data_IF_660317730570
#
_entry.id   IF_660317730570
#
_cell.length_a   1.000
_cell.length_b   1.000
_cell.length_c   1.000
_cell.angle_alpha   90.00
_cell.angle_beta   90.00
_cell.angle_gamma   90.00
#
_symmetry.space_group_name_H-M   'P 1'
#
loop_
_entity.id
_entity.type
_entity.pdbx_description
1 polymer ?
#
# COMPACT_ATOMS: atom_id res chain seq x y z
N UNK A 1 -21.89 9.40 -4.97
CA UNK A 1 -21.31 10.36 -5.58
C UNK A 1 -21.78 11.97 -5.11
N UNK A 2 -21.02 12.74 -4.86
CA UNK A 2 -21.53 13.73 -3.77
C UNK A 2 -20.80 14.78 -5.25
N UNK A 3 -21.78 15.81 -5.81
CA UNK A 3 -20.82 16.55 -6.68
C UNK A 3 -20.46 18.22 -6.05
N UNK A 4 -19.26 18.86 -6.67
CA UNK A 4 -18.49 19.77 -5.83
C UNK A 4 -18.76 21.05 -5.45
N UNK A 5 -20.73 21.34 -5.92
CA UNK A 5 -20.94 22.62 -5.11
C UNK A 5 -22.04 22.01 -4.07
N UNK A 6 -22.95 20.37 -3.89
CA UNK A 6 -22.98 19.73 -2.77
C UNK A 6 -22.74 20.03 -2.06
N UNK A 7 -21.25 19.71 -1.92
CA UNK A 7 -20.01 19.39 -0.84
C UNK A 7 -19.30 20.73 -0.66
N UNK A 8 -19.78 22.07 -1.10
CA UNK A 8 -19.00 23.51 -0.97
C UNK A 8 -20.65 23.59 -0.26
N UNK A 9 -21.78 23.51 -0.47
CA UNK A 9 -23.14 23.77 0.56
C UNK A 9 -22.58 22.81 1.96
N UNK A 10 -22.25 21.85 2.00
CA UNK A 10 -21.74 20.88 3.05
C UNK A 10 -20.79 21.83 4.10
N UNK A 11 -20.09 22.07 3.41
CA UNK A 11 -18.73 23.01 4.45
C UNK A 11 -19.53 24.28 4.31
N UNK A 12 -19.94 24.64 3.68
CA UNK A 12 -20.70 26.13 4.38
C UNK A 12 -21.60 25.78 5.74
N UNK A 13 -22.44 25.20 5.38
CA UNK A 13 -23.53 24.92 6.43
C UNK A 13 -22.78 24.24 7.88
N UNK A 14 -21.36 23.66 7.64
CA UNK A 14 -20.53 22.79 8.67
C UNK A 14 -19.63 24.56 9.36
N UNK A 15 -19.52 25.69 8.40
CA UNK A 15 -18.38 26.84 8.69
C UNK A 15 -19.98 27.73 9.44
N UNK A 16 -21.01 27.64 8.55
CA UNK A 16 -21.69 28.54 9.78
C UNK A 16 -22.56 27.82 11.38
N UNK A 17 -22.38 26.44 11.22
CA UNK A 17 -22.32 25.90 12.73
C UNK A 17 -21.05 26.10 13.40
N UNK A 18 -19.48 26.04 12.92
CA UNK A 18 -19.12 26.32 14.15
C UNK A 18 -18.32 27.39 13.84
N UNK A 19 -19.02 28.52 13.55
CA UNK A 19 -18.50 30.47 13.49
C UNK A 19 -18.35 30.12 14.95
N UNK A 20 -17.20 31.30 15.18
CA UNK A 20 -16.93 31.84 16.08
C UNK A 20 -16.50 33.11 16.09
N UNK A 21 -15.46 33.94 16.09
CA UNK A 21 -15.00 35.12 15.74
C UNK A 21 -14.62 35.60 14.19
N UNK A 22 -14.55 35.08 13.49
CA UNK A 22 -14.14 34.87 12.57
C UNK A 22 -15.03 36.31 11.79
N UNK A 23 -13.96 37.32 10.30
CA UNK A 23 -14.48 38.18 10.11
C UNK A 23 -15.75 37.38 8.82
N UNK A 24 -16.50 38.31 7.99
CA UNK A 24 -17.07 38.38 6.90
C UNK A 24 -16.22 37.79 5.85
N UNK A 25 -16.62 36.78 5.17
CA UNK A 25 -15.67 36.19 3.99
C UNK A 25 -13.96 35.43 4.59
N UNK A 26 -14.02 35.20 5.69
CA UNK A 26 -12.91 34.13 6.12
C UNK A 26 -13.51 33.31 6.73
N UNK A 27 -12.62 32.10 7.07
CA UNK A 27 -12.95 30.62 7.34
C UNK A 27 -11.74 30.50 8.37
N UNK A 28 -12.66 29.90 9.70
CA UNK A 28 -11.31 29.05 10.66
C UNK A 28 -10.42 28.00 9.78
N UNK A 29 -9.62 28.37 10.15
CA UNK A 29 -8.62 26.93 9.49
C UNK A 29 -8.49 25.91 9.88
N UNK A 30 -9.05 25.42 11.28
CA UNK A 30 -9.77 24.75 12.37
C UNK A 30 -10.66 23.48 11.17
N UNK A 31 -11.56 24.26 10.45
CA UNK A 31 -12.47 23.78 9.90
C UNK A 31 -11.80 22.59 8.49
N UNK A 32 -10.48 23.17 7.98
CA UNK A 32 -9.89 22.03 7.44
C UNK A 32 -9.52 20.34 7.88
N UNK A 33 -9.20 20.97 9.39
CA UNK A 33 -9.00 19.39 9.82
C UNK A 33 -9.61 18.90 10.03
N UNK A 34 -10.80 19.17 10.35
CA UNK A 34 -12.24 18.64 10.91
C UNK A 34 -12.57 17.92 9.37
N UNK A 35 -12.93 18.25 8.16
CA UNK A 35 -13.20 17.97 6.74
C UNK A 35 -11.56 16.96 6.75
N UNK A 36 -10.81 17.31 7.04
CA UNK A 36 -9.76 16.44 6.77
C UNK A 36 -9.63 14.97 7.48
N UNK A 37 -10.17 15.11 8.45
CA UNK A 37 -10.57 14.05 9.68
C UNK A 37 -11.85 13.04 9.31
N UNK A 38 -12.81 13.57 8.86
CA UNK A 38 -13.76 13.14 8.12
C UNK A 38 -14.16 12.16 6.69
N UNK A 39 -12.92 12.97 5.63
CA UNK A 39 -12.38 12.49 4.72
C UNK A 39 -11.38 11.40 4.71
N UNK A 40 -10.89 11.25 5.54
CA UNK A 40 -9.63 10.35 6.00
C UNK A 40 -10.19 8.83 6.92
N UNK A 41 -11.41 9.30 7.21
CA UNK A 41 -11.78 8.38 7.99
C UNK A 41 -11.91 6.75 7.13
N UNK A 42 -12.08 6.67 5.69
CA UNK A 42 -11.71 5.29 5.38
C UNK A 42 -10.50 4.78 5.52
N UNK A 43 -9.05 5.36 5.38
CA UNK A 43 -8.01 5.12 5.71
C UNK A 43 -7.69 4.10 6.41
N UNK A 44 -8.38 3.89 7.55
CA UNK A 44 -8.01 2.67 8.20
C UNK A 44 -8.46 1.42 7.37
N UNK A 45 -9.73 1.44 7.38
CA UNK A 45 -10.27 0.30 6.63
C UNK A 45 -9.32 -0.14 5.40
N UNK A 46 -8.77 0.77 5.08
CA UNK A 46 -8.24 0.88 3.51
C UNK A 46 -6.75 -0.38 3.66
N UNK A 47 -6.57 0.69 4.33
CA UNK A 47 -4.90 0.13 5.03
C UNK A 47 -4.32 -1.39 5.70
N UNK A 48 -5.46 -1.21 6.41
CA UNK A 48 -5.55 -2.52 6.96
C UNK A 48 -5.95 -3.99 6.10
N UNK A 49 -6.70 -3.46 5.36
CA UNK A 49 -7.08 -4.88 4.15
C UNK A 49 -5.86 -4.67 3.32
N UNK A 50 -5.42 -3.59 3.44
CA UNK A 50 -3.81 -4.20 1.95
C UNK A 50 -3.28 -4.94 2.54
N UNK A 51 -2.45 -3.99 3.56
CA UNK A 51 -1.82 -5.10 4.74
C UNK A 51 -1.77 -6.00 5.09
N UNK A 52 -3.18 -6.96 5.28
CA UNK A 52 -3.82 -8.18 5.48
C UNK A 52 -3.22 -8.83 4.10
N UNK A 53 -3.64 -8.69 2.93
CA UNK A 53 -3.71 -8.65 1.64
C UNK A 53 -1.89 -9.41 1.38
N UNK A 54 -1.15 -8.21 1.01
CA UNK A 54 0.31 -8.38 0.89
C UNK A 54 0.73 -9.47 2.08
N UNK A 55 0.46 -9.56 3.41
CA UNK A 55 1.04 -10.49 4.21
C UNK A 55 0.38 -12.04 3.76
N UNK A 56 -1.18 -11.87 3.26
CA UNK A 56 -1.33 -13.27 2.97
C UNK A 56 -0.73 -13.52 1.41
N UNK A 57 -0.35 -12.71 0.90
CA UNK A 57 0.49 -13.10 -0.49
C UNK A 57 1.77 -13.39 -0.51
N UNK A 58 3.04 -12.72 0.48
CA UNK A 58 3.91 -13.72 1.37
C UNK A 58 4.13 -14.47 2.02
N UNK A 59 2.92 -15.07 2.76
CA UNK A 59 2.93 -16.08 3.37
C UNK A 59 2.19 -17.25 2.50
N UNK A 60 1.65 -17.36 1.36
CA UNK A 60 1.37 -18.00 0.55
C UNK A 60 2.17 -18.53 -0.33
N UNK A 61 3.39 -17.31 -0.90
CA UNK A 61 4.79 -18.06 -1.25
C UNK A 61 5.56 -18.49 -0.69
N UNK A 62 5.63 -18.26 0.78
CA UNK A 62 6.29 -19.02 1.46
C UNK A 62 5.99 -20.56 1.19
N UNK A 63 4.82 -21.02 1.89
CA UNK A 63 3.68 -22.30 1.57
C UNK A 63 4.02 -22.95 0.53
N UNK A 64 4.44 -22.31 -0.77
CA UNK A 64 4.56 -22.94 -2.17
C UNK A 64 6.05 -23.24 -1.92
N UNK A 65 7.03 -21.80 -1.84
CA UNK A 65 8.79 -22.50 -1.79
C UNK A 65 8.47 -23.59 -1.05
N UNK A 66 8.54 -23.95 0.50
CA UNK A 66 8.37 -25.31 1.40
C UNK A 66 8.12 -26.06 1.05
N UNK A 67 7.05 -26.28 0.02
CA UNK A 67 6.06 -27.33 -0.26
C UNK A 67 6.94 -27.76 -1.40
N UNK A 68 7.68 -27.00 -2.60
CA UNK A 68 8.42 -27.55 -3.40
C UNK A 68 9.78 -28.13 -3.28
N UNK A 69 10.47 -27.62 -2.01
CA UNK A 69 12.20 -28.14 -1.62
C UNK A 69 11.66 -29.01 -0.82
N UNK A 70 10.88 -29.35 0.05
CA UNK A 70 10.46 -30.23 0.87
C UNK A 70 9.64 -31.42 0.54
N UNK A 71 9.85 -32.56 1.45
CA UNK A 71 8.70 -33.58 1.41
C UNK A 71 7.40 -33.41 1.91
N UNK A 72 6.20 -33.56 1.87
CA UNK A 72 4.85 -33.15 2.46
C UNK A 72 5.40 -33.05 4.03
N UNK A 73 5.79 -34.50 4.66
CA UNK A 73 6.04 -34.30 6.21
C UNK A 73 6.79 -33.15 6.47
N UNK A 74 8.05 -33.00 5.86
CA UNK A 74 8.82 -32.37 6.27
C UNK A 74 8.32 -30.32 6.26
N UNK A 75 7.60 -30.37 5.32
CA UNK A 75 6.76 -29.70 4.18
C UNK A 75 5.44 -28.99 5.23
N UNK A 76 5.27 -29.57 5.86
CA UNK A 76 4.22 -29.41 7.28
C UNK A 76 4.98 -29.12 8.23
N UNK A 77 5.57 -29.94 8.97
CA UNK A 77 6.18 -29.44 10.05
C UNK A 77 7.10 -28.27 10.11
N UNK A 78 7.92 -27.94 9.04
CA UNK A 78 7.71 -26.30 8.81
C UNK A 78 6.89 -25.30 8.92
N UNK A 79 6.06 -25.66 8.45
CA UNK A 79 5.12 -24.74 8.39
C UNK A 79 4.47 -24.03 9.44
N UNK A 80 3.97 -25.10 10.57
CA UNK A 80 3.16 -25.61 11.13
C UNK A 80 4.80 -24.91 12.50
N UNK A 81 5.48 -25.53 12.74
CA UNK A 81 6.93 -25.28 13.50
C UNK A 81 6.97 -23.64 13.66
N UNK A 82 7.57 -23.32 12.97
CA UNK A 82 8.28 -22.38 11.88
C UNK A 82 7.64 -21.54 11.65
N UNK A 83 7.50 -21.18 10.43
CA UNK A 83 6.95 -20.51 9.56
C UNK A 83 5.66 -20.26 10.04
N UNK A 84 4.78 -20.29 10.56
CA UNK A 84 3.38 -20.00 10.76
C UNK A 84 3.61 -19.04 12.54
N UNK A 85 3.97 -18.88 13.27
CA UNK A 85 4.21 -18.32 14.33
C UNK A 85 5.14 -17.38 13.93
N UNK A 86 5.86 -17.55 13.32
CA UNK A 86 7.30 -16.14 12.64
C UNK A 86 6.14 -15.50 12.07
N UNK A 87 5.14 -15.93 10.91
CA UNK A 87 4.25 -14.91 10.19
C UNK A 87 3.35 -14.25 10.77
N UNK A 88 3.10 -14.87 11.92
CA UNK A 88 1.78 -13.85 12.17
C UNK A 88 2.40 -13.07 13.81
N UNK A 89 3.69 -13.39 14.23
CA UNK A 89 4.25 -12.27 14.46
C UNK A 89 4.29 -11.13 14.09
N UNK A 90 5.06 -11.01 12.36
CA UNK A 90 5.15 -10.30 11.80
C UNK A 90 3.78 -9.77 11.25
N UNK A 91 2.68 -10.42 10.74
CA UNK A 91 1.43 -9.88 10.93
C UNK A 91 1.11 -8.50 12.29
N UNK A 92 1.32 -9.06 13.44
CA UNK A 92 1.25 -8.44 14.43
C UNK A 92 1.61 -7.27 14.43
N UNK A 93 3.23 -7.10 14.20
CA UNK A 93 4.10 -6.01 13.90
C UNK A 93 3.74 -4.89 12.85
N UNK A 94 3.10 -5.58 11.43
CA UNK A 94 2.70 -4.61 10.97
C UNK A 94 1.55 -4.44 10.85
N UNK A 95 0.29 -4.72 11.88
CA UNK A 95 -0.57 -4.35 12.24
C UNK A 95 -0.65 -2.60 13.20
N UNK A 96 0.36 -3.24 14.09
CA UNK A 96 1.17 -2.25 15.30
C UNK A 96 1.68 -0.57 14.73
N UNK A 97 2.33 -1.08 13.32
CA UNK A 97 3.13 -0.22 13.38
C UNK A 97 2.31 0.97 11.91
N UNK A 98 1.45 -0.19 10.79
CA UNK A 98 0.00 0.66 10.36
C UNK A 98 -0.91 1.52 11.63
N UNK A 99 -1.49 1.05 12.55
CA UNK A 99 -1.97 1.99 13.81
C UNK A 99 -1.12 3.20 14.07
N UNK A 100 0.36 3.15 14.55
CA UNK A 100 1.01 4.09 14.64
C UNK A 100 0.81 5.31 13.40
N UNK A 101 1.36 4.92 12.51
CA UNK A 101 1.28 5.32 11.14
C UNK A 101 -0.48 6.19 11.12
N UNK A 102 -1.55 5.59 11.30
CA UNK A 102 -2.84 6.11 11.06
C UNK A 102 -3.15 6.91 12.41
N UNK A 103 -2.29 7.28 13.21
CA UNK A 103 -2.65 8.24 14.39
C UNK A 103 -2.60 9.72 14.32
N UNK A 104 -1.69 9.98 13.79
CA UNK A 104 -1.69 11.33 13.38
C UNK A 104 -2.74 11.97 12.01
N UNK A 105 -3.37 11.07 11.46
CA UNK A 105 -4.37 11.56 10.53
C UNK A 105 -5.76 10.98 11.13
N UNK A 106 -6.13 10.66 12.16
CA UNK A 106 -7.34 10.60 13.13
C UNK A 106 -7.71 11.36 14.62
N UNK A 107 -6.00 12.06 15.05
CA UNK A 107 -6.23 12.81 16.48
C UNK A 107 -5.31 14.09 16.10
N UNK A 108 -4.50 14.06 15.06
CA UNK A 108 -3.70 15.48 15.25
C UNK A 108 -4.06 16.09 14.25
N UNK A 109 -3.45 17.56 14.58
CA UNK A 109 -4.09 18.74 13.70
C UNK A 109 -3.18 18.23 12.32
N UNK A 110 -3.49 19.17 11.13
CA UNK A 110 -2.62 18.91 10.06
C UNK A 110 -1.67 19.95 9.86
N UNK A 111 -0.52 19.32 9.77
CA UNK A 111 0.87 20.23 9.58
C UNK A 111 1.72 19.88 8.54
N UNK A 112 2.05 20.75 7.58
CA UNK A 112 2.75 20.54 6.16
C UNK A 112 3.69 22.01 6.53
N UNK A 113 4.79 21.43 5.68
CA UNK A 113 6.03 22.17 5.73
C UNK A 113 6.25 21.89 4.18
N UNK A 114 5.72 21.27 3.16
CA UNK A 114 5.80 20.83 1.81
C UNK A 114 4.79 22.13 1.27
N UNK A 115 6.36 23.03 0.13
CA UNK A 115 6.05 23.93 -0.40
C UNK A 115 4.48 23.93 -1.65
N UNK A 116 4.58 22.19 -1.81
CA UNK A 116 3.55 22.11 -2.60
C UNK A 116 1.93 22.18 -2.22
N UNK A 117 1.97 22.38 -0.84
CA UNK A 117 0.33 23.24 -0.56
C UNK A 117 0.61 24.52 -0.56
N UNK A 118 0.99 25.67 -0.65
CA UNK A 118 1.05 26.66 -0.93
C UNK A 118 1.10 26.92 -2.68
N UNK A 119 2.21 26.03 -3.03
CA UNK A 119 2.05 26.19 -4.63
C UNK A 119 0.38 25.56 -5.69
N UNK A 120 0.19 24.59 -4.74
CA UNK A 120 -1.14 24.02 -5.46
C UNK A 120 -2.34 24.93 -4.90
N UNK A 121 -2.50 25.58 -3.57
CA UNK A 121 -2.79 26.99 -3.46
C UNK A 121 -2.88 28.11 -4.35
N UNK A 122 -1.88 28.35 -4.81
CA UNK A 122 -1.61 29.65 -5.56
C UNK A 122 -2.52 29.50 -6.95
N UNK A 123 -1.76 28.10 -7.87
CA UNK A 123 -2.23 27.65 -8.80
C UNK A 123 -3.85 27.51 -8.95
N UNK A 124 -4.34 26.92 -7.69
CA UNK A 124 -6.07 26.61 -8.13
C UNK A 124 -6.73 28.11 -8.34
N UNK A 125 -5.87 29.16 -6.74
CA UNK A 125 -6.71 30.58 -7.21
C UNK A 125 -6.58 31.31 -8.20
N UNK A 126 -5.15 30.86 -9.22
CA UNK A 126 -5.05 31.79 -10.36
C UNK A 126 -5.97 31.04 -11.71
N UNK A 127 -6.34 29.82 -11.68
CA UNK A 127 -7.02 29.72 -12.54
C UNK A 127 -8.41 29.63 -12.37
N UNK A 128 -8.89 29.18 -11.06
CA UNK A 128 -10.27 29.98 -10.57
C UNK A 128 -10.47 31.53 -11.02
N UNK A 129 -9.76 32.40 -10.79
CA UNK A 129 -9.74 34.08 -11.57
C UNK A 129 -9.16 34.18 -12.44
N UNK A 130 -8.47 33.27 -13.65
CA UNK A 130 -8.47 33.26 -15.02
C UNK A 130 -9.91 32.80 -15.46
N UNK A 131 -10.35 32.10 -15.36
CA UNK A 131 -11.75 31.45 -15.57
C UNK A 131 -12.67 32.59 -15.42
N UNK A 132 -12.61 33.43 -14.61
CA UNK A 132 -13.26 34.41 -14.10
C UNK A 132 -13.64 35.20 -14.95
N UNK A 133 -12.40 35.91 -15.21
CA UNK A 133 -12.13 37.32 -15.63
C UNK A 133 -12.23 36.48 -17.47
N UNK A 134 -11.63 35.28 -18.09
CA UNK A 134 -12.15 34.54 -19.44
C UNK A 134 -13.13 34.60 -19.75
N UNK A 135 -14.55 34.11 -18.61
CA UNK A 135 -16.01 34.37 -19.08
C UNK A 135 -16.62 36.31 -19.00
N UNK A 136 -15.72 36.68 -18.13
CA UNK A 136 -16.60 38.32 -18.56
C UNK A 136 -15.83 38.94 -19.65
N UNK A 137 -14.81 38.41 -20.28
CA UNK A 137 -14.36 38.83 -21.61
C UNK A 137 -15.12 38.04 -22.57
N UNK A 138 -15.40 37.02 -22.61
CA UNK A 138 -16.10 36.08 -23.35
C UNK A 138 -17.75 36.91 -23.34
N UNK A 139 -18.06 37.12 -22.58
CA UNK A 139 -20.14 37.58 -22.11
C UNK A 139 -19.41 39.50 -22.76
N UNK A 140 -18.87 39.97 -22.15
CA UNK A 140 -18.69 41.71 -22.74
C UNK A 140 -18.05 41.73 -24.42
N UNK A 141 -17.21 40.66 -24.79
CA UNK A 141 -17.00 40.89 -26.64
C UNK A 141 -17.71 39.82 -27.49
N UNK A 142 -18.84 38.96 -26.94
CA UNK A 142 -19.89 37.72 -26.71
C UNK A 142 -19.36 37.07 -27.89
N UNK A 143 -18.26 36.26 -27.77
CA UNK A 143 -17.72 35.42 -28.27
C UNK A 143 -17.59 34.16 -27.20
N UNK A 144 -17.55 32.99 -28.30
CA UNK A 144 -17.13 31.61 -27.31
C UNK A 144 -15.79 31.47 -26.69
N UNK A 145 -14.73 32.34 -27.50
CA UNK A 145 -13.17 31.51 -26.92
C UNK A 145 -12.24 33.05 -27.15
N UNK A 146 -11.33 33.53 -26.82
CA UNK A 146 -10.72 34.52 -27.03
C UNK A 146 -9.43 33.93 -27.63
N UNK A 147 -9.45 32.73 -28.22
CA UNK A 147 -8.16 32.68 -28.97
C UNK A 147 -8.06 32.76 -30.52
N UNK A 148 -8.98 33.73 -30.88
CA UNK A 148 -9.31 34.28 -32.40
C UNK A 148 -10.71 35.27 -32.36
N UNK A 149 -9.56 36.34 -32.14
CA UNK A 149 -11.12 37.27 -32.65
C UNK A 149 -9.88 38.33 -33.44
N UNK A 150 -11.18 39.19 -33.96
CA UNK A 150 -10.81 40.03 -34.86
C UNK A 150 -12.34 41.08 -35.16
N UNK A 151 -12.41 42.11 -34.40
CA UNK A 151 -13.58 43.05 -34.42
C UNK A 151 -13.03 44.51 -35.15
N UNK A 152 -13.91 45.02 -35.91
CA UNK A 152 -13.75 46.72 -36.07
C UNK A 152 -14.77 47.59 -35.23
N UNK A 153 -15.37 46.33 -33.87
CA UNK A 153 -16.31 47.56 -33.22
C UNK A 153 -15.70 48.37 -32.35
N UNK A 154 -15.97 49.66 -31.98
CA UNK A 154 -15.65 50.43 -30.86
C UNK A 154 -16.28 50.18 -29.34
N UNK A 155 -15.41 49.38 -28.70
CA UNK A 155 -15.27 49.18 -27.48
C UNK A 155 -15.22 49.70 -26.25
N UNK A 156 -16.08 50.03 -25.01
CA UNK A 156 -15.93 51.29 -23.92
C UNK A 156 -14.94 50.31 -22.95
N UNK A 157 -13.79 50.27 -23.11
CA UNK A 157 -12.83 50.08 -22.34
C UNK A 157 -12.74 50.18 -20.65
N UNK A 158 -13.52 51.56 -20.13
CA UNK A 158 -13.72 51.55 -18.98
C UNK A 158 -15.18 50.69 -18.20
N UNK A 159 -16.12 50.43 -18.95
CA UNK A 159 -17.24 49.57 -18.52
C UNK A 159 -16.64 48.13 -19.07
N UNK A 160 -15.45 47.61 -19.51
CA UNK A 160 -14.51 46.19 -19.07
C UNK A 160 -13.75 46.46 -18.25
N UNK A 161 -13.23 47.65 -17.70
CA UNK A 161 -12.52 47.39 -16.67
C UNK A 161 -13.33 47.51 -15.42
N UNK A 162 -14.74 48.01 -15.41
CA UNK A 162 -15.35 48.36 -14.20
C UNK A 162 -15.92 46.77 -14.10
N UNK A 163 -16.43 46.02 -15.18
CA UNK A 163 -16.29 44.64 -15.10
C UNK A 163 -15.48 43.47 -14.36
N UNK A 164 -14.26 43.72 -14.74
CA UNK A 164 -13.22 43.23 -14.38
C UNK A 164 -12.98 43.82 -12.42
N UNK A 165 -13.43 44.38 -12.22
CA UNK A 165 -13.19 45.29 -11.06
C UNK A 165 -14.35 44.55 -10.02
N UNK A 166 -16.13 44.64 -10.81
CA UNK A 166 -16.65 43.82 -9.92
C UNK A 166 -16.42 42.54 -9.86
N UNK A 167 -15.45 41.65 -10.25
CA UNK A 167 -15.09 40.13 -10.71
C UNK A 167 -14.96 39.68 -9.20
N UNK A 168 -15.86 39.09 -8.34
CA UNK A 168 -15.79 38.34 -7.38
C UNK A 168 -16.67 37.92 -7.15
N UNK A 169 -16.90 36.28 -6.08
CA UNK A 169 -18.08 35.97 -5.85
C UNK A 169 -18.76 36.72 -4.83
N UNK A 170 -20.34 37.08 -5.31
CA UNK A 170 -20.70 38.50 -4.47
C UNK A 170 -21.24 37.59 -3.28
N UNK A 171 -21.26 36.03 -2.89
CA UNK A 171 -21.33 34.99 -2.08
C UNK A 171 -19.93 34.84 -1.37
N UNK A 172 -19.68 36.13 -0.12
CA UNK A 172 -18.66 35.78 0.47
C UNK A 172 -18.49 34.41 1.49
N UNK A 173 -19.46 34.00 2.06
CA UNK A 173 -19.95 32.58 2.82
C UNK A 173 -19.10 31.50 1.79
N UNK A 174 -19.75 31.75 0.56
CA UNK A 174 -19.72 30.28 -0.28
C UNK A 174 -18.04 30.29 -1.06
N UNK A 175 -17.24 31.28 -1.09
CA UNK A 175 -16.02 31.68 -1.05
C UNK A 175 -15.28 31.26 -0.15
N UNK A 176 -15.31 31.45 1.30
CA UNK A 176 -14.90 30.98 2.00
C UNK A 176 -14.71 29.48 2.04
N UNK A 177 -15.98 28.85 1.73
CA UNK A 177 -16.34 27.59 1.56
C UNK A 177 -15.35 26.58 0.89
N UNK A 178 -15.21 27.57 -1.17
CA UNK A 178 -14.62 26.97 -1.66
C UNK A 178 -12.83 27.00 -1.38
N UNK A 179 -12.71 28.17 -0.77
CA UNK A 179 -11.37 28.25 -0.14
C UNK A 179 -10.94 27.64 0.66
N UNK A 180 -12.02 26.99 2.14
CA UNK A 180 -11.67 25.97 2.80
C UNK A 180 -11.33 24.29 1.96
N UNK A 181 -12.19 24.23 0.95
CA UNK A 181 -12.17 23.13 -0.05
C UNK A 181 -10.94 22.72 -0.89
N UNK A 182 -10.72 24.23 -1.37
CA UNK A 182 -8.93 23.92 -2.09
C UNK A 182 -8.22 23.76 -0.88
N UNK A 183 -8.05 24.29 0.18
CA UNK A 183 -7.30 24.12 1.34
C UNK A 183 -6.90 22.38 1.70
N UNK A 184 -7.91 22.44 1.83
CA UNK A 184 -8.30 20.62 2.11
C UNK A 184 -7.83 20.03 0.65
N UNK A 185 -8.05 20.09 -0.22
CA UNK A 185 -7.85 18.94 -1.89
C UNK A 185 -6.19 19.12 -1.44
N UNK A 186 -5.61 20.49 -1.31
CA UNK A 186 -4.43 20.33 -1.41
C UNK A 186 -3.50 19.33 -0.35
N UNK A 187 -4.15 20.24 1.11
CA UNK A 187 -3.39 18.97 2.18
C UNK A 187 -3.20 18.00 2.31
N UNK A 188 -4.96 17.62 1.73
CA UNK A 188 -5.10 15.76 1.68
C UNK A 188 -4.31 14.97 0.35
N UNK A 189 -3.97 15.81 -0.62
CA UNK A 189 -3.16 15.21 -1.60
C UNK A 189 -1.72 15.17 -1.09
N UNK A 190 -1.10 16.10 -0.55
CA UNK A 190 -0.05 15.74 0.59
C UNK A 190 0.35 14.90 1.75
N UNK A 191 -0.74 14.62 2.10
CA UNK A 191 -1.01 13.67 3.27
C UNK A 191 -0.44 12.12 2.70
N UNK A 192 -1.87 12.03 1.70
CA UNK A 192 -1.99 10.90 1.02
C UNK A 192 -1.34 10.39 0.80
N UNK A 193 0.05 10.89 -0.08
CA UNK A 193 1.17 10.67 -0.94
C UNK A 193 2.10 10.21 0.00
N UNK A 194 2.42 10.96 1.32
CA UNK A 194 3.30 10.16 2.14
C UNK A 194 2.62 9.47 3.15
N UNK A 195 1.90 8.80 3.23
CA UNK A 195 0.77 8.14 3.87
C UNK A 195 0.91 6.52 3.10
N UNK A 196 0.55 7.00 2.17
CA UNK A 196 0.75 5.63 0.86
C UNK A 196 2.83 4.84 0.65
N UNK A 197 3.55 6.02 0.70
CA UNK A 197 4.66 5.82 1.00
C UNK A 197 5.97 5.22 1.81
N UNK A 198 4.91 5.65 3.45
CA UNK A 198 5.33 5.28 4.63
C UNK A 198 4.82 4.00 4.69
N UNK A 199 3.23 3.67 4.37
CA UNK A 199 2.86 2.51 4.14
C UNK A 199 3.70 1.34 3.59
N UNK A 200 3.88 1.60 2.27
CA UNK A 200 4.89 0.58 1.88
C UNK A 200 6.50 0.74 2.36
N UNK A 201 7.22 1.63 3.05
CA UNK A 201 8.86 1.44 3.54
C UNK A 201 8.10 1.12 4.69
N UNK A 202 7.58 1.84 5.32
CA UNK A 202 7.83 1.34 7.21
C UNK A 202 6.68 0.00 7.50
N UNK A 203 6.05 -0.13 7.13
CA UNK A 203 5.08 -1.70 6.78
C UNK A 203 5.43 -2.93 6.11
N UNK A 204 5.31 -2.03 4.76
CA UNK A 204 5.37 -3.55 3.77
C UNK A 204 7.22 -3.68 3.72
N UNK A 205 7.77 -3.17 3.48
CA UNK A 205 9.39 -3.10 2.75
C UNK A 205 10.19 -3.26 4.34
N UNK A 206 10.15 -2.83 5.41
CA UNK A 206 10.61 -2.62 6.81
C UNK A 206 9.86 -4.04 7.77
N UNK A 207 8.96 -4.10 7.72
CA UNK A 207 8.31 -5.47 8.83
C UNK A 207 8.15 -6.56 7.61
N UNK A 208 7.92 -6.81 6.56
CA UNK A 208 7.39 -8.21 5.97
C UNK A 208 8.77 -8.53 5.26
N UNK A 209 9.39 -8.03 4.08
CA UNK A 209 10.40 -8.10 3.55
C UNK A 209 11.41 -8.66 4.13
N UNK A 210 11.63 -7.59 5.23
CA UNK A 210 13.03 -7.33 5.95
C UNK A 210 12.96 -8.92 7.27
N UNK A 211 11.53 -9.50 7.39
CA UNK A 211 11.65 -10.15 8.71
C UNK A 211 11.33 -11.41 7.53
N UNK A 212 11.30 -11.58 6.18
CA UNK A 212 11.34 -12.96 5.55
C UNK A 212 12.73 -13.58 5.50
N UNK A 213 13.59 -12.63 5.20
CA UNK A 213 15.12 -12.71 4.91
C UNK A 213 15.30 -13.45 5.76
N UNK A 214 15.04 -13.15 7.74
CA UNK A 214 15.05 -13.48 8.81
C UNK A 214 14.78 -14.83 8.94
N UNK A 215 13.58 -15.13 8.88
CA UNK A 215 13.00 -16.26 8.89
C UNK A 215 13.75 -17.44 8.45
N UNK A 216 14.25 -16.95 7.34
CA UNK A 216 14.98 -18.19 6.24
C UNK A 216 16.54 -17.81 6.42
N UNK A 217 16.64 -17.14 6.91
CA UNK A 217 18.93 -17.15 7.61
C UNK A 217 18.93 -18.78 7.62
N UNK A 218 20.38 -18.45 7.14
CA UNK A 218 20.96 -20.01 7.95
C UNK A 218 21.25 -20.17 9.30
N UNK A 219 21.86 -18.81 10.06
CA UNK A 219 21.89 -18.65 11.21
C UNK A 219 21.07 -19.23 12.05
N UNK A 220 19.93 -18.35 11.89
CA UNK A 220 18.55 -18.86 12.36
C UNK A 220 18.25 -20.00 12.15
N UNK A 221 18.46 -21.13 11.56
CA UNK A 221 18.34 -22.76 11.60
C UNK A 221 19.29 -23.70 11.96
N UNK A 222 20.21 -22.90 12.06
CA UNK A 222 21.21 -23.47 12.85
C UNK A 222 21.53 -23.54 14.20
N UNK A 223 20.28 -22.46 15.20
CA UNK A 223 20.33 -22.28 16.52
C UNK A 223 19.02 -23.26 17.12
N UNK A 224 18.45 -23.78 15.95
CA UNK A 224 17.57 -24.35 16.29
C UNK A 224 17.90 -25.19 16.95
N UNK A 225 16.80 -25.42 18.07
CA UNK A 225 16.99 -26.81 19.27
C UNK A 225 16.95 -27.98 18.55
N UNK A 226 17.41 -28.80 19.17
CA UNK A 226 17.49 -30.40 18.55
C UNK A 226 16.16 -31.27 18.85
N UNK A 227 15.42 -30.40 20.31
CA UNK A 227 13.81 -30.96 20.05
C UNK A 227 13.25 -30.71 19.03
N UNK A 228 13.27 -29.22 18.54
CA UNK A 228 12.52 -28.91 17.22
C UNK A 228 13.68 -29.15 15.62
N UNK A 229 14.27 -29.52 15.70
CA UNK A 229 15.23 -30.28 14.94
C UNK A 229 14.44 -32.01 14.76
N UNK A 230 14.28 -32.69 15.89
CA UNK A 230 13.37 -33.50 15.59
C UNK A 230 12.28 -33.81 15.14
N UNK A 231 11.45 -32.84 15.94
CA UNK A 231 9.89 -32.47 15.40
C UNK A 231 9.63 -32.33 13.80
N UNK A 232 10.20 -31.66 13.28
CA UNK A 232 10.90 -31.12 12.03
C UNK A 232 11.60 -32.23 10.95
N UNK A 233 12.65 -32.74 11.04
CA UNK A 233 13.22 -33.58 10.00
C UNK A 233 13.31 -34.98 11.12
N UNK A 234 12.76 -35.36 11.89
CA UNK A 234 12.74 -37.00 12.60
C UNK A 234 11.67 -38.06 11.71
N UNK A 235 12.84 -38.97 11.31
CA UNK A 235 11.97 -39.80 10.87
C UNK A 235 11.27 -40.41 11.52
N UNK A 236 10.12 -40.87 10.81
CA UNK A 236 9.25 -42.05 11.65
C UNK A 236 9.68 -43.30 11.86
N UNK A 237 8.71 -43.90 13.16
CA UNK A 237 9.67 -45.06 13.22
C UNK A 237 9.16 -46.22 12.10
N UNK A 238 7.78 -45.76 11.33
CA UNK A 238 7.37 -46.50 10.41
C UNK A 238 9.25 -46.53 9.00
N UNK A 239 9.11 -45.21 8.74
CA UNK A 239 9.89 -45.12 8.20
C UNK A 239 11.73 -45.64 7.98
N UNK A 240 11.76 -45.64 9.45
CA UNK A 240 12.59 -45.62 9.67
C UNK A 240 13.32 -47.20 9.96
N UNK A 241 12.10 -48.13 9.71
CA UNK A 241 11.87 -49.40 9.77
C UNK A 241 12.28 -49.63 8.28
N UNK A 242 10.81 -49.45 7.59
CA UNK A 242 11.17 -49.34 6.19
C UNK A 242 12.14 -49.14 5.55
N UNK A 243 13.42 -48.33 5.72
CA UNK A 243 14.35 -47.85 5.50
C UNK A 243 15.50 -49.08 5.81
N UNK A 244 16.02 -49.69 6.82
CA UNK A 244 16.14 -50.47 7.68
C UNK A 244 15.83 -51.89 6.33
N UNK A 245 14.56 -52.35 6.28
CA UNK A 245 14.21 -53.76 5.16
C UNK A 245 14.69 -53.21 3.65
N UNK A 246 14.59 -52.07 3.02
CA UNK A 246 15.07 -51.44 1.56
C UNK A 246 16.02 -52.20 2.01
N UNK A 247 16.95 -51.28 2.67
CA UNK A 247 19.10 -51.59 2.76
C UNK A 247 19.18 -53.11 3.11
N UNK A 248 18.45 -53.98 3.63
CA UNK A 248 18.66 -55.24 3.83
C UNK A 248 18.34 -56.23 2.64
N UNK A 249 17.16 -55.73 1.90
CA UNK A 249 16.91 -56.23 0.83
C UNK A 249 18.27 -56.04 -0.79
N UNK A 250 18.28 -54.49 -0.33
CA UNK A 250 19.47 -53.85 -1.48
C UNK A 250 20.81 -55.00 -1.57
N UNK A 251 21.16 -55.05 0.33
CA UNK A 251 22.49 -56.02 0.30
C UNK A 251 22.26 -57.88 -0.07
N UNK A 252 20.90 -57.93 -0.07
CA UNK A 252 20.95 -59.17 -0.22
C UNK A 252 20.93 -59.12 -1.77
N UNK A 253 20.72 -57.92 -2.60
CA UNK A 253 20.04 -58.02 -3.72
C UNK A 253 21.69 -58.00 -4.59
N UNK A 254 22.59 -56.86 -4.08
CA UNK A 254 24.05 -56.97 -4.23
C UNK A 254 24.55 -58.09 -4.95
N UNK A 255 24.97 -58.92 -3.38
CA UNK A 255 25.90 -60.07 -2.90
C UNK A 255 24.76 -61.04 -4.46
N UNK A 256 23.58 -61.36 -4.32
CA UNK A 256 23.46 -62.22 -5.01
C UNK A 256 23.64 -61.78 -6.86
N UNK A 257 23.65 -60.35 -7.14
CA UNK A 257 24.47 -60.05 -8.71
C UNK A 257 25.80 -60.37 -8.50
N UNK A 258 26.75 -60.05 -7.41
CA UNK A 258 27.92 -60.40 -7.08
C UNK A 258 28.11 -61.91 -7.37
N UNK A 259 27.53 -62.59 -6.61
CA UNK A 259 27.63 -64.09 -6.98
C UNK A 259 27.43 -64.55 -8.96
N UNK A 260 26.39 -63.95 -9.09
CA UNK A 260 25.62 -64.14 -10.55
C UNK A 260 27.02 -63.77 -11.45
N UNK A 261 27.60 -62.68 -11.42
CA UNK A 261 28.77 -62.20 -12.00
C UNK A 261 30.18 -63.29 -11.84
N UNK A 262 30.01 -63.25 -10.50
CA UNK A 262 31.36 -64.78 -10.40
C UNK A 262 30.86 -66.06 -11.45
N UNK A 263 30.06 -66.12 -11.28
CA UNK A 263 29.38 -67.50 -11.89
C UNK A 263 30.03 -67.23 -13.73
N UNK A 264 28.98 -66.18 -14.44
CA UNK A 264 28.93 -65.82 -15.59
C UNK A 264 30.30 -65.79 -15.70
N UNK A 265 31.67 -64.88 -14.68
CA UNK A 265 33.20 -65.38 -15.40
C UNK A 265 33.77 -66.69 -15.46
N UNK A 266 32.85 -67.68 -14.23
CA UNK A 266 33.32 -68.97 -14.46
C UNK A 266 33.35 -69.82 -15.75
N UNK A 267 31.76 -68.98 -16.51
CA UNK A 267 31.82 -70.14 -17.60
C UNK A 267 32.23 -69.59 -18.99
N UNK A 268 32.86 -68.34 -18.78
CA UNK A 268 33.73 -67.80 -20.18
C UNK A 268 35.17 -68.50 -20.04
N UNK A 269 35.74 -68.49 -18.90
CA UNK A 269 37.00 -69.21 -18.90
C UNK A 269 37.33 -70.84 -19.10
N UNK A 270 35.49 -71.60 -19.03
CA UNK A 270 35.84 -72.66 -19.24
C UNK A 270 35.14 -73.72 -20.75
N UNK A 271 35.51 -72.06 -21.76
CA UNK A 271 35.42 -72.64 -23.32
C UNK A 271 36.14 -72.62 -23.81
N UNK A 272 37.69 -72.33 -23.51
CA UNK A 272 38.34 -72.32 -24.40
C UNK A 272 39.49 -74.05 -23.84
N UNK A 273 39.22 -75.01 -24.51
CA UNK A 273 40.05 -76.02 -24.70
C UNK A 273 39.04 -76.76 -25.57
N UNK A 274 38.90 -77.05 -27.04
CA UNK A 274 38.94 -77.94 -27.90
C UNK A 274 39.74 -76.99 -28.96
#
# INVERSE_FOLDING_TARGET
>A
YITRDAFISQIEDLMHRTRGCELPGSFNPMVVADLFLEQCRPWEAIARRHVENVWDAAFRFVKLVVAHVADESTAKALQYEVFEPAMNGVLQTMRDKTKELLTPHQHSHPITYNHYLTETLQKVRRERGQNERERILCRFFGVDSLQSWHSDDEYDLRRLADSLAESGEPDMGRYAASEALDCLNAYYKVALKRFIDDLAVQVIEAKLISALDRILHPVSICQMLDEQVARIAGESEETRTEREQLNKQLEVLRNGLETCKRFVGFRISGGKNW
#
